data_IF_033073406947
#
_entry.id   IF_033073406947
#
_cell.length_a   1.000
_cell.length_b   1.000
_cell.length_c   1.000
_cell.angle_alpha   90.00
_cell.angle_beta   90.00
_cell.angle_gamma   90.00
#
_symmetry.space_group_name_H-M   'P 1'
#
loop_
_entity.id
_entity.type
_entity.pdbx_description
1 polymer ?
#
# COMPACT_ATOMS: atom_id res chain seq x y z
N UNK A 1 36.32 -3.19 -21.85
CA UNK A 1 36.44 -3.48 -20.73
C UNK A 1 34.74 -3.04 -20.28
N UNK A 2 33.91 -4.24 -20.30
CA UNK A 2 32.59 -3.76 -19.50
C UNK A 2 32.98 -3.18 -18.37
N UNK A 3 33.17 -2.84 -17.45
CA UNK A 3 33.10 -2.43 -16.23
C UNK A 3 31.83 -2.93 -15.48
N UNK A 4 32.22 -3.80 -14.37
CA UNK A 4 31.40 -4.59 -13.68
C UNK A 4 30.25 -3.39 -13.43
N UNK A 5 28.78 -4.15 -13.91
CA UNK A 5 27.68 -3.37 -14.07
C UNK A 5 27.35 -3.87 -12.50
N UNK A 6 27.29 -3.53 -11.37
CA UNK A 6 27.32 -4.03 -10.06
C UNK A 6 26.19 -2.80 -9.67
N UNK A 7 24.72 -3.79 -9.22
CA UNK A 7 23.93 -2.82 -8.62
C UNK A 7 23.95 -1.48 -7.49
N UNK A 8 23.10 -0.68 -7.81
CA UNK A 8 23.76 0.73 -7.17
C UNK A 8 22.81 0.64 -5.55
N UNK A 9 22.71 1.37 -4.80
CA UNK A 9 22.09 1.33 -3.33
C UNK A 9 20.70 2.57 -3.91
N UNK A 10 20.71 3.03 -4.97
CA UNK A 10 19.73 4.05 -5.43
C UNK A 10 19.04 3.10 -6.15
N UNK A 11 19.50 2.48 -7.16
CA UNK A 11 18.41 1.35 -8.30
C UNK A 11 17.82 0.66 -7.39
N UNK A 12 18.21 0.18 -6.44
CA UNK A 12 17.85 -0.70 -5.30
C UNK A 12 16.40 -0.33 -4.64
N UNK A 13 16.90 0.81 -4.27
CA UNK A 13 15.92 1.79 -3.00
C UNK A 13 14.53 1.76 -4.32
N UNK A 14 15.00 2.05 -6.16
CA UNK A 14 13.51 2.72 -6.49
C UNK A 14 12.96 1.50 -6.83
N UNK A 15 13.56 0.54 -6.99
CA UNK A 15 13.28 -1.07 -7.08
C UNK A 15 12.33 -1.43 -6.18
N UNK A 16 12.62 -1.29 -4.70
CA UNK A 16 11.98 -1.46 -3.65
C UNK A 16 11.09 -0.85 -3.21
N UNK A 17 11.04 0.49 -4.09
CA UNK A 17 10.20 1.34 -3.76
C UNK A 17 8.55 1.10 -4.91
N UNK A 18 9.15 0.73 -6.13
CA UNK A 18 8.26 -0.01 -6.44
C UNK A 18 7.37 -1.54 -6.36
N UNK A 19 8.51 -2.57 -6.19
CA UNK A 19 8.05 -3.54 -5.80
C UNK A 19 7.05 -3.31 -4.36
N UNK A 20 6.74 -2.38 -3.49
CA UNK A 20 5.70 -2.14 -2.72
C UNK A 20 4.24 -1.50 -3.31
N UNK A 21 4.61 -0.79 -4.41
CA UNK A 21 3.41 -0.13 -5.24
C UNK A 21 2.64 -0.66 -6.57
N UNK A 22 3.50 -1.82 -6.54
CA UNK A 22 3.09 -2.97 -7.94
C UNK A 22 2.49 -4.01 -7.06
N UNK A 23 1.52 -4.73 -8.05
CA UNK A 23 1.30 -6.07 -7.73
C UNK A 23 2.06 -7.33 -8.28
N UNK A 24 2.78 -8.04 -6.71
CA UNK A 24 3.96 -8.80 -6.99
C UNK A 24 4.05 -9.36 -8.54
N UNK A 25 2.68 -10.18 -9.10
CA UNK A 25 2.19 -10.81 -10.03
C UNK A 25 2.55 -10.28 -11.38
N UNK A 26 2.49 -9.56 -11.19
CA UNK A 26 2.86 -8.31 -12.67
C UNK A 26 4.16 -7.91 -12.33
N UNK A 27 4.97 -7.89 -11.91
CA UNK A 27 6.82 -7.84 -12.55
C UNK A 27 7.09 -9.32 -13.51
N UNK A 28 7.03 -8.64 -15.44
CA UNK A 28 6.85 -9.19 -15.95
C UNK A 28 8.09 -8.17 -16.83
N UNK A 29 9.00 -8.90 -17.62
CA UNK A 29 9.62 -8.35 -18.26
C UNK A 29 9.65 -7.73 -19.75
N UNK A 30 7.66 -8.57 -20.17
CA UNK A 30 7.02 -8.31 -20.87
C UNK A 30 6.24 -6.76 -20.68
N UNK A 31 6.18 -6.44 -19.76
CA UNK A 31 5.10 -5.17 -19.32
C UNK A 31 5.57 -3.99 -19.41
N UNK A 32 5.30 -3.00 -19.92
CA UNK A 32 5.86 -1.30 -20.28
C UNK A 32 6.25 -0.73 -18.88
N UNK A 33 5.53 -0.73 -17.67
CA UNK A 33 6.53 -0.04 -16.58
C UNK A 33 7.75 -1.02 -16.09
N UNK A 34 7.83 -2.11 -16.11
CA UNK A 34 8.82 -3.06 -16.04
C UNK A 34 10.01 -2.42 -17.36
N UNK A 35 9.80 -2.34 -18.43
CA UNK A 35 10.68 -1.41 -19.01
C UNK A 35 11.22 -0.50 -18.81
N UNK A 36 10.24 0.46 -18.76
CA UNK A 36 10.23 1.86 -18.09
C UNK A 36 11.42 1.98 -16.73
N UNK A 37 10.67 1.30 -15.85
CA UNK A 37 11.80 1.19 -14.84
C UNK A 37 13.14 1.23 -14.61
N UNK A 38 13.41 0.00 -15.80
CA UNK A 38 14.34 -0.29 -16.55
C UNK A 38 15.26 0.39 -17.08
N UNK A 39 14.56 1.41 -17.88
CA UNK A 39 15.51 2.05 -19.08
C UNK A 39 15.68 3.37 -17.86
N UNK A 40 15.16 3.52 -16.72
CA UNK A 40 15.14 4.86 -16.03
C UNK A 40 16.52 4.42 -15.05
N UNK A 41 16.35 3.48 -14.83
CA UNK A 41 17.90 3.11 -13.44
C UNK A 41 18.86 2.55 -14.47
N UNK A 42 18.94 2.06 -15.63
CA UNK A 42 19.82 1.59 -16.39
C UNK A 42 20.14 0.66 -16.50
N UNK A 43 19.05 -0.23 -16.30
CA UNK A 43 18.71 -1.91 -16.43
C UNK A 43 17.61 -2.74 -17.48
N UNK A 44 18.38 -3.80 -17.80
CA UNK A 44 17.27 -4.44 -18.60
C UNK A 44 16.21 -5.01 -17.87
N UNK A 45 14.83 -5.26 -18.74
CA UNK A 45 13.73 -5.45 -17.78
C UNK A 45 13.57 -6.77 -16.81
N UNK A 46 14.12 -8.04 -17.60
CA UNK A 46 14.94 -8.84 -16.62
C UNK A 46 15.66 -8.97 -15.58
N UNK A 47 16.58 -7.78 -15.87
CA UNK A 47 17.15 -7.44 -14.20
C UNK A 47 16.31 -7.01 -13.59
N UNK A 48 15.73 -6.33 -13.09
CA UNK A 48 14.53 -5.65 -12.63
C UNK A 48 13.69 -6.68 -12.08
N UNK A 49 12.91 -7.59 -12.95
CA UNK A 49 12.12 -8.93 -12.26
C UNK A 49 12.74 -9.87 -11.73
N UNK A 50 14.33 -9.84 -11.78
CA UNK A 50 15.54 -10.60 -10.80
C UNK A 50 15.54 -10.01 -9.24
N UNK A 51 15.61 -8.33 -9.98
CA UNK A 51 15.96 -7.76 -8.71
C UNK A 51 14.95 -7.72 -7.39
N UNK A 52 13.64 -8.03 -8.17
CA UNK A 52 11.85 -7.81 -7.51
C UNK A 52 12.45 -9.53 -6.59
N UNK A 53 12.57 -10.61 -7.56
CA UNK A 53 12.47 -11.70 -6.74
C UNK A 53 13.40 -11.86 -5.85
N UNK A 54 14.81 -11.26 -5.47
CA UNK A 54 15.53 -11.34 -4.94
C UNK A 54 14.83 -10.29 -3.30
N UNK A 55 14.44 -9.10 -3.35
CA UNK A 55 14.01 -8.33 -2.46
C UNK A 55 13.04 -8.99 -1.87
N UNK A 56 11.87 -9.69 -2.53
CA UNK A 56 10.36 -10.28 -1.92
C UNK A 56 10.89 -11.84 -1.34
N UNK A 57 12.44 -11.95 -1.09
CA UNK A 57 12.99 -13.02 -0.32
C UNK A 57 13.26 -12.86 1.10
N UNK A 58 13.14 -11.33 0.99
CA UNK A 58 13.34 -10.82 2.46
C UNK A 58 12.11 -10.19 3.04
N UNK A 59 11.39 -10.74 2.25
CA UNK A 59 9.83 -9.96 3.01
C UNK A 59 9.46 -11.82 3.85
N UNK A 60 8.87 -11.33 5.61
CA UNK A 60 8.69 -12.33 5.92
C UNK A 60 7.52 -13.43 5.51
N UNK A 61 6.56 -12.32 5.09
CA UNK A 61 5.55 -12.89 4.52
C UNK A 61 5.48 -14.02 3.14
N UNK A 62 6.38 -12.90 2.37
CA UNK A 62 6.76 -13.83 1.23
C UNK A 62 7.50 -15.26 1.40
N UNK A 63 8.80 -14.79 1.82
CA UNK A 63 9.10 -16.22 2.83
C UNK A 63 8.59 -17.34 3.09
N UNK A 64 7.76 -17.28 3.74
CA UNK A 64 6.42 -17.86 4.78
C UNK A 64 5.90 -18.87 3.37
N UNK A 65 5.56 -18.02 2.13
CA UNK A 65 4.82 -18.42 1.10
C UNK A 65 5.83 -19.64 0.26
N UNK A 66 7.23 -19.84 0.66
CA UNK A 66 8.34 -19.91 -0.30
C UNK A 66 8.94 -19.52 -1.73
N UNK A 67 8.38 -18.44 -1.72
CA UNK A 67 9.61 -17.21 -2.47
C UNK A 67 10.74 -17.00 -1.63
N UNK A 68 11.44 -17.54 -2.60
CA UNK A 68 13.20 -18.08 -2.34
C UNK A 68 13.90 -16.71 -3.59
N UNK A 69 14.92 -16.56 -2.54
CA UNK A 69 16.02 -15.52 -3.28
C UNK A 69 17.35 -16.15 -4.51
N UNK A 70 17.71 -15.59 -5.42
CA UNK A 70 19.00 -15.99 -5.63
C UNK A 70 19.97 -15.96 -5.09
N UNK A 71 20.95 -17.42 -4.77
CA UNK A 71 21.86 -17.54 -3.68
C UNK A 71 23.11 -16.14 -3.93
N UNK A 72 23.27 -15.19 -4.66
CA UNK A 72 24.68 -14.64 -5.03
C UNK A 72 24.70 -13.15 -5.08
N UNK A 73 24.06 -12.02 -4.91
CA UNK A 73 23.99 -11.19 -5.05
C UNK A 73 23.22 -10.45 -3.96
N UNK A 74 22.72 -11.03 -3.08
CA UNK A 74 21.71 -10.67 -1.57
C UNK A 74 22.54 -9.78 -0.88
N UNK A 75 24.01 -9.43 -0.62
CA UNK A 75 24.34 -8.43 0.48
C UNK A 75 23.76 -7.22 0.33
N UNK A 76 23.90 -6.64 -0.81
CA UNK A 76 23.30 -5.18 -1.18
C UNK A 76 21.98 -5.08 -0.65
N UNK A 77 21.25 -5.79 -1.31
CA UNK A 77 19.63 -6.15 -1.49
C UNK A 77 18.88 -6.51 0.14
N UNK A 78 20.04 -7.15 0.95
CA UNK A 78 19.55 -7.08 2.30
C UNK A 78 19.93 -5.37 3.06
N UNK A 79 20.93 -4.97 3.15
CA UNK A 79 21.38 -3.70 3.42
C UNK A 79 19.76 -2.38 3.05
N UNK A 80 19.70 -2.52 1.81
CA UNK A 80 18.62 -1.41 1.34
C UNK A 80 17.20 -2.13 2.05
N UNK A 81 17.15 -3.35 1.76
CA UNK A 81 16.14 -3.90 3.03
C UNK A 81 15.75 -3.49 4.00
N UNK A 82 17.02 -3.73 4.94
CA UNK A 82 17.12 -3.23 6.21
C UNK A 82 17.17 -1.51 6.64
N UNK A 83 16.93 -1.12 5.73
CA UNK A 83 17.37 0.10 5.64
C UNK A 83 15.97 0.75 5.89
N UNK A 84 15.08 0.39 5.36
CA UNK A 84 13.53 0.92 4.75
C UNK A 84 12.50 0.13 5.42
N UNK A 85 12.59 -1.35 5.75
CA UNK A 85 11.19 -2.30 6.23
C UNK A 85 11.25 -1.50 7.60
N UNK A 86 10.16 -1.38 7.35
CA UNK A 86 9.10 -0.21 8.51
C UNK A 86 9.53 0.82 9.03
N UNK A 87 10.62 1.56 7.72
CA UNK A 87 10.38 2.86 7.82
C UNK A 87 10.00 3.50 6.25
N UNK A 88 8.73 3.32 6.53
CA UNK A 88 8.02 3.41 4.41
C UNK A 88 8.26 4.61 4.31
N UNK A 89 7.79 5.89 4.98
CA UNK A 89 8.51 6.94 5.26
C UNK A 89 9.66 7.65 4.22
N UNK A 90 10.62 6.85 4.86
CA UNK A 90 11.92 7.59 4.39
C UNK A 90 12.19 6.97 2.69
N UNK A 91 11.79 5.39 2.87
CA UNK A 91 11.69 4.80 1.09
C UNK A 91 10.80 5.69 0.45
N UNK A 92 9.40 6.25 0.49
CA UNK A 92 9.12 6.85 -0.45
C UNK A 92 9.70 8.42 -0.82
N UNK A 93 9.88 8.91 0.49
CA UNK A 93 11.15 10.07 0.38
C UNK A 93 12.23 9.93 -0.76
N UNK A 94 13.03 8.77 0.00
CA UNK A 94 14.49 8.82 -0.76
C UNK A 94 14.53 8.51 -2.12
N UNK A 95 13.00 7.23 -2.50
CA UNK A 95 12.80 7.13 -4.19
C UNK A 95 12.40 8.23 -4.79
N UNK A 96 11.84 9.09 -4.42
CA UNK A 96 11.36 10.45 -5.07
C UNK A 96 11.98 11.15 -5.70
N UNK A 97 12.77 11.07 -4.53
CA UNK A 97 14.22 12.17 -5.01
C UNK A 97 15.08 11.44 -5.86
N UNK A 98 15.56 10.06 -6.14
CA UNK A 98 16.44 9.64 -6.66
C UNK A 98 15.64 9.42 -8.02
N UNK A 99 14.34 9.44 -8.16
CA UNK A 99 13.72 9.38 -9.55
C UNK A 99 13.91 10.89 -9.94
N UNK A 100 13.36 11.58 -9.83
CA UNK A 100 13.57 13.10 -9.42
C UNK A 100 14.77 13.42 -10.35
N UNK A 101 16.20 13.25 -9.96
CA UNK A 101 17.33 13.01 -10.06
C UNK A 101 17.72 12.56 -11.14
N UNK A 102 17.09 11.13 -11.52
CA UNK A 102 17.63 10.10 -13.06
C UNK A 102 16.66 10.96 -14.06
N UNK A 103 15.66 11.32 -13.69
CA UNK A 103 14.84 12.24 -14.86
C UNK A 103 15.17 13.56 -15.55
N UNK A 104 16.13 14.25 -14.31
CA UNK A 104 17.02 15.51 -14.28
C UNK A 104 15.83 16.51 -14.14
N UNK A 105 14.59 16.55 -13.04
CA UNK A 105 13.92 16.91 -13.10
C UNK A 105 13.82 17.48 -11.19
N UNK A 106 13.50 19.01 -11.35
CA UNK A 106 13.70 18.93 -9.63
C UNK A 106 12.20 17.79 -8.87
N UNK A 107 12.21 17.99 -7.84
CA UNK A 107 11.08 16.96 -6.79
C UNK A 107 9.39 17.17 -7.45
N UNK A 108 9.46 18.56 -7.27
CA UNK A 108 8.19 19.32 -7.19
C UNK A 108 7.77 19.00 -8.99
N UNK A 109 8.57 19.52 -9.67
CA UNK A 109 8.41 19.45 -10.85
C UNK A 109 7.82 17.61 -11.48
N UNK A 110 8.59 16.59 -10.86
CA UNK A 110 8.73 15.36 -11.09
C UNK A 110 7.38 14.64 -10.72
N UNK A 111 6.79 15.21 -9.74
CA UNK A 111 5.73 15.00 -8.90
C UNK A 111 4.31 15.65 -9.40
N UNK A 112 4.25 16.68 -10.45
CA UNK A 112 3.47 17.33 -10.89
C UNK A 112 2.45 18.24 -9.96
N UNK A 113 3.09 18.44 -8.96
CA UNK A 113 3.14 19.22 -7.54
C UNK A 113 2.60 20.90 -8.23
N UNK A 114 1.13 21.34 -8.40
CA UNK A 114 1.19 22.78 -8.10
C UNK A 114 1.89 23.36 -7.24
N UNK A 115 2.63 24.57 -7.29
CA UNK A 115 3.64 24.71 -6.52
C UNK A 115 3.05 26.37 -6.12
N UNK A 116 2.08 26.65 -6.63
CA UNK A 116 0.94 28.15 -6.58
C UNK A 116 0.43 27.98 -5.43
N UNK A 117 -0.65 26.99 -4.75
CA UNK A 117 -1.07 26.66 -3.60
C UNK A 117 0.18 26.40 -2.50
N UNK A 118 0.95 26.81 -2.54
CA UNK A 118 2.02 25.68 -1.18
C UNK A 118 2.77 26.82 -0.69
N UNK A 119 3.21 27.12 0.71
CA UNK A 119 3.40 27.64 1.32
C UNK A 119 4.89 27.48 1.09
N UNK A 120 5.37 28.72 1.08
CA UNK A 120 7.23 28.63 1.25
C UNK A 120 7.81 28.06 2.59
N UNK A 121 9.59 27.73 2.31
CA UNK A 121 10.49 27.31 3.38
C UNK A 121 10.08 25.85 4.05
N UNK A 122 10.05 25.39 4.95
CA UNK A 122 9.85 24.25 5.55
C UNK A 122 8.40 23.52 5.57
N UNK A 123 7.55 24.28 5.39
CA UNK A 123 6.07 23.78 5.74
C UNK A 123 5.63 23.41 3.55
N UNK A 124 6.47 23.96 3.23
CA UNK A 124 6.65 23.75 1.40
C UNK A 124 6.94 21.65 1.81
N UNK A 125 8.11 21.72 2.63
CA UNK A 125 8.57 20.38 2.35
C UNK A 125 8.16 19.09 3.15
N UNK A 126 7.23 19.80 4.20
CA UNK A 126 6.25 19.19 4.92
C UNK A 126 5.34 18.69 3.73
N UNK A 127 4.00 19.73 3.49
CA UNK A 127 3.21 19.13 2.71
C UNK A 127 3.66 18.42 1.41
N UNK A 128 4.70 18.67 0.82
CA UNK A 128 5.34 17.38 -0.30
C UNK A 128 5.64 15.97 0.22
N UNK A 129 6.60 16.12 1.08
CA UNK A 129 6.25 14.90 1.97
C UNK A 129 5.39 13.68 2.13
N UNK A 130 4.18 15.08 3.07
CA UNK A 130 2.34 14.16 3.03
C UNK A 130 2.00 13.93 1.71
N UNK A 131 2.47 14.86 0.84
CA UNK A 131 1.86 14.10 -0.37
C UNK A 131 2.26 12.81 -0.44
N UNK A 132 3.69 12.38 -0.82
CA UNK A 132 4.10 11.41 -1.09
C UNK A 132 3.91 9.74 -0.29
N UNK A 133 4.43 10.84 1.07
CA UNK A 133 3.38 9.46 2.00
C UNK A 133 1.99 9.04 1.38
N UNK A 134 1.32 9.71 1.44
CA UNK A 134 -0.50 9.19 0.85
C UNK A 134 -0.39 8.45 -0.28
N UNK A 135 0.73 9.31 -1.20
CA UNK A 135 0.33 8.47 -2.50
C UNK A 135 0.95 7.24 -2.42
N UNK A 136 1.97 7.08 -1.70
CA UNK A 136 2.55 5.46 -1.29
C UNK A 136 2.09 4.78 -0.78
N UNK A 137 1.60 4.73 0.04
CA UNK A 137 0.38 4.31 1.57
C UNK A 137 -0.65 4.02 0.57
N UNK A 138 -1.39 4.81 -0.38
CA UNK A 138 -2.60 4.01 -1.65
C UNK A 138 -2.16 3.09 -2.31
N UNK A 139 -1.03 3.32 -2.71
CA UNK A 139 -0.42 2.50 -3.74
C UNK A 139 -0.25 1.28 -3.85
N UNK A 140 0.46 1.24 -2.39
CA UNK A 140 0.90 -0.09 -1.28
C UNK A 140 -0.10 -1.15 -1.30
N UNK A 141 -1.28 -0.34 -0.59
CA UNK A 141 -2.42 -0.98 0.15
C UNK A 141 -3.00 -1.42 -1.26
N UNK A 142 -3.29 -1.11 -2.41
CA UNK A 142 -4.00 -1.27 -3.19
C UNK A 142 -3.22 -2.50 -4.03
N UNK A 143 -2.09 -2.24 -3.62
CA UNK A 143 -1.10 -3.48 -5.19
C UNK A 143 -1.13 -4.52 -4.24
N UNK A 144 -0.89 -4.46 -2.33
CA UNK A 144 -1.04 -5.49 -2.26
C UNK A 144 -2.17 -6.90 -1.78
N UNK A 145 -2.89 -6.21 -2.20
CA UNK A 145 -4.74 -6.64 -2.54
C UNK A 145 -4.82 -6.61 -4.08
N UNK A 146 -4.14 -6.50 -4.58
CA UNK A 146 -4.09 -6.91 -6.27
C UNK A 146 -4.94 -6.27 -6.95
N UNK A 147 -5.06 -4.63 -6.75
CA UNK A 147 -6.30 -3.89 -6.85
C UNK A 147 -7.79 -4.19 -6.67
N UNK A 148 -8.03 -4.86 -5.38
CA UNK A 148 -9.62 -6.01 -5.32
C UNK A 148 -9.82 -5.33 -3.80
N UNK A 149 -11.07 -4.75 -3.62
CA UNK A 149 -11.88 -4.68 -2.47
C UNK A 149 -11.92 -5.74 -1.66
N UNK A 150 -11.55 -5.79 -0.97
CA UNK A 150 -10.82 -7.04 0.57
C UNK A 150 -12.32 -7.64 1.05
N UNK A 151 -13.48 -6.45 0.73
CA UNK A 151 -14.91 -7.42 1.18
C UNK A 151 -15.37 -7.80 -0.08
N UNK A 152 -15.64 -6.94 -0.90
CA UNK A 152 -16.68 -7.17 -2.56
C UNK A 152 -16.06 -8.07 -3.42
N UNK A 153 -14.43 -7.81 -3.38
CA UNK A 153 -13.90 -8.51 -4.73
C UNK A 153 -13.66 -7.50 -5.77
N UNK A 154 -14.67 -6.15 -5.24
CA UNK A 154 -14.57 -5.14 -6.56
C UNK A 154 -12.93 -4.86 -7.15
N UNK A 155 -12.64 -4.94 -8.10
CA UNK A 155 -11.31 -4.67 -9.18
C UNK A 155 -11.55 -3.35 -9.69
N UNK A 156 -12.74 -2.61 -9.70
CA UNK A 156 -12.49 -1.01 -10.40
C UNK A 156 -11.46 0.58 -9.95
N UNK A 157 -10.35 0.22 -9.85
CA UNK A 157 -9.69 0.84 -9.39
C UNK A 157 -9.95 2.24 -8.64
N UNK A 158 -10.99 3.20 -9.68
CA UNK A 158 -11.47 4.04 -9.30
C UNK A 158 -12.64 4.37 -8.45
N UNK A 159 -12.91 2.77 -7.66
CA UNK A 159 -13.97 2.67 -7.15
C UNK A 159 -13.16 2.26 -5.49
N UNK A 160 -11.70 2.17 -5.45
CA UNK A 160 -11.09 1.72 -4.62
C UNK A 160 -10.64 2.48 -3.79
N UNK A 161 -10.09 2.17 -2.17
CA UNK A 161 -9.85 3.31 -1.24
C UNK A 161 -8.78 2.04 -0.52
N UNK A 162 -7.77 2.99 -0.18
CA UNK A 162 -6.26 2.77 1.34
C UNK A 162 -7.04 2.97 1.91
N UNK A 163 -8.33 2.45 3.02
CA UNK A 163 -8.33 2.69 4.29
C UNK A 163 -7.41 2.07 5.37
N UNK A 164 -7.15 3.63 6.04
CA UNK A 164 -6.39 3.87 7.40
C UNK A 164 -7.03 2.30 8.30
N UNK A 165 -6.65 1.58 9.18
CA UNK A 165 -7.59 0.83 10.21
C UNK A 165 -7.74 1.92 11.55
N UNK A 166 -6.13 2.48 11.40
CA UNK A 166 -5.99 3.49 12.73
C UNK A 166 -5.72 4.61 12.16
N UNK A 167 -6.92 5.49 12.42
CA UNK A 167 -6.67 6.88 11.93
C UNK A 167 -5.32 7.60 12.22
N UNK A 168 -5.02 8.23 10.81
CA UNK A 168 -3.59 9.40 10.48
C UNK A 168 -3.43 10.37 11.48
N UNK A 169 -4.36 10.40 12.26
CA UNK A 169 -3.76 11.86 13.59
C UNK A 169 -3.36 10.94 14.71
N UNK A 170 -3.71 9.77 14.90
CA UNK A 170 -3.78 9.04 16.34
C UNK A 170 -2.68 8.10 16.40
N UNK A 171 -1.87 8.23 14.97
CA UNK A 171 -0.89 7.25 14.70
C UNK A 171 0.42 7.71 13.94
N UNK A 172 1.12 8.33 14.09
CA UNK A 172 2.48 9.10 13.84
C UNK A 172 3.16 7.95 12.62
N UNK A 173 3.74 6.60 13.69
CA UNK A 173 4.52 5.59 12.91
C UNK A 173 3.64 5.13 12.01
N UNK A 174 2.73 4.76 12.28
CA UNK A 174 2.04 3.89 10.97
C UNK A 174 1.34 4.89 9.93
N UNK A 175 1.76 5.87 9.76
CA UNK A 175 0.58 6.90 8.34
C UNK A 175 0.99 5.90 7.24
N UNK A 176 2.34 5.50 7.19
CA UNK A 176 2.53 4.74 5.69
C UNK A 176 2.87 3.17 6.03
N UNK A 177 2.43 2.84 7.22
CA UNK A 177 2.63 1.20 7.24
C UNK A 177 1.57 0.71 6.23
N UNK A 178 1.64 -0.38 5.44
CA UNK A 178 1.06 -0.75 4.63
C UNK A 178 -0.33 -1.85 5.54
N UNK A 179 0.44 -2.15 6.57
CA UNK A 179 -0.17 -3.30 7.10
C UNK A 179 -1.61 -2.27 8.47
N UNK A 180 -1.13 -1.17 8.42
CA UNK A 180 -2.58 -0.44 9.03
C UNK A 180 -3.20 0.13 7.73
N UNK A 181 -3.48 -1.08 6.38
CA UNK A 181 -4.22 -0.36 5.47
C UNK A 181 -5.50 -2.03 4.93
N UNK A 182 -6.55 -0.75 4.44
CA UNK A 182 -7.61 -2.31 3.94
C UNK A 182 -7.60 -1.35 2.90
N UNK A 183 -7.53 -2.43 1.71
CA UNK A 183 -8.61 -2.01 0.25
C UNK A 183 -10.02 -2.56 0.30
N UNK A 184 -10.48 -1.38 0.33
CA UNK A 184 -11.82 -0.87 0.08
C UNK A 184 -12.13 -0.49 -1.08
N UNK A 185 -13.88 -0.80 -1.22
CA UNK A 185 -14.73 0.07 -2.15
C UNK A 185 -15.22 1.50 -1.21
N UNK A 186 -15.74 2.38 -2.02
CA UNK A 186 -16.12 3.81 -1.52
C UNK A 186 -17.23 3.47 -0.27
N UNK A 187 -18.27 2.58 -0.65
CA UNK A 187 -18.85 2.15 0.58
C UNK A 187 -18.84 1.79 1.48
N UNK A 188 -17.74 0.91 1.73
CA UNK A 188 -17.23 -0.06 3.13
C UNK A 188 -16.06 0.88 3.45
N UNK A 189 -15.30 2.01 2.99
CA UNK A 189 -14.61 2.72 3.21
C UNK A 189 -15.30 3.48 3.98
N UNK A 190 -15.97 4.07 3.71
CA UNK A 190 -16.99 5.49 4.82
C UNK A 190 -17.70 4.69 5.45
N UNK A 191 -18.23 3.46 5.49
CA UNK A 191 -18.75 2.15 6.43
C UNK A 191 -17.76 2.34 7.65
N UNK A 192 -16.13 1.48 7.24
CA UNK A 192 -15.16 0.88 8.32
C UNK A 192 -15.40 2.74 8.91
N UNK A 193 -15.23 3.65 8.45
CA UNK A 193 -14.49 5.04 9.01
C UNK A 193 -15.49 5.88 9.86
N UNK A 194 -16.65 5.18 9.80
CA UNK A 194 -17.96 5.49 10.79
C UNK A 194 -18.75 4.49 11.47
N UNK A 195 -17.91 3.94 11.81
CA UNK A 195 -17.99 2.43 12.70
C UNK A 195 -19.10 1.59 12.62
N UNK A 196 -19.93 1.88 11.16
CA UNK A 196 -20.95 1.54 10.78
C UNK A 196 -20.80 -0.78 10.33
N UNK A 197 -19.18 -0.73 9.79
CA UNK A 197 -18.81 -1.70 9.77
C UNK A 197 -17.63 -2.26 10.66
N UNK A 198 -17.14 -3.57 11.50
CA UNK A 198 -16.56 -3.52 12.28
C UNK A 198 -15.43 -5.06 11.40
N UNK A 199 -14.17 -4.79 11.59
CA UNK A 199 -12.86 -5.70 11.44
C UNK A 199 -12.51 -6.35 12.64
N UNK A 200 -12.54 -7.77 13.02
CA UNK A 200 -12.38 -8.72 14.11
C UNK A 200 -10.65 -8.66 13.88
N UNK A 201 -9.26 -8.80 14.68
CA UNK A 201 -8.40 -9.15 14.58
C UNK A 201 -8.36 -11.17 14.42
N UNK A 202 -9.10 -11.65 14.17
CA UNK A 202 -9.63 -12.81 13.30
C UNK A 202 -10.18 -12.75 11.69
N UNK A 203 -9.89 -11.40 11.68
CA UNK A 203 -10.09 -10.81 10.03
C UNK A 203 -11.63 -11.46 9.75
N UNK A 204 -12.61 -10.88 10.72
CA UNK A 204 -13.86 -11.17 10.49
C UNK A 204 -14.81 -10.27 10.45
N UNK A 205 -15.94 -9.81 9.20
CA UNK A 205 -16.50 -8.73 9.15
C UNK A 205 -17.40 -8.67 10.13
N UNK A 206 -18.08 -7.49 10.60
CA UNK A 206 -19.19 -7.68 11.88
C UNK A 206 -20.34 -6.01 11.01
N UNK A 207 -21.23 -6.16 10.89
CA UNK A 207 -21.72 -5.15 10.30
C UNK A 207 -23.06 -4.47 11.74
N UNK A 208 -23.05 -3.40 11.58
CA UNK A 208 -24.13 -2.48 12.31
C UNK A 208 -25.66 -2.60 12.41
N UNK A 209 -26.61 -2.79 12.75
CA UNK A 209 -27.89 -2.26 12.75
C UNK A 209 -27.83 -0.95 11.78
N UNK A 210 -26.86 0.18 12.49
CA UNK A 210 -26.73 1.33 12.28
C UNK A 210 -26.27 2.02 10.50
N UNK A 211 -25.90 0.83 10.06
CA UNK A 211 -25.57 0.91 8.55
C UNK A 211 -26.56 1.09 7.60
N UNK A 212 -27.72 0.30 7.97
CA UNK A 212 -29.07 0.74 7.31
C UNK A 212 -29.62 2.07 7.31
N UNK A 213 -29.14 2.87 8.45
CA UNK A 213 -30.09 3.90 8.94
C UNK A 213 -31.40 3.74 9.31
N UNK A 214 -32.41 4.49 10.22
CA UNK A 214 -33.50 4.60 10.76
C UNK A 214 -34.54 5.09 9.94
N UNK A 215 -34.97 5.51 9.11
CA UNK A 215 -35.72 6.12 8.01
C UNK A 215 -36.69 5.18 7.83
N UNK A 216 -37.64 5.93 8.09
CA UNK A 216 -39.44 5.21 7.12
C UNK A 216 -39.42 4.45 6.07
N UNK A 217 -40.20 3.83 5.91
CA UNK A 217 -39.65 2.72 4.28
C UNK A 217 -38.65 1.93 4.47
N UNK A 218 -37.34 2.01 5.83
CA UNK A 218 -36.07 1.02 5.70
C UNK A 218 -35.12 0.94 4.35
N UNK A 219 -34.58 0.18 4.57
CA UNK A 219 -34.06 -0.14 2.88
C UNK A 219 -34.72 -1.35 2.67
N UNK A 220 -34.76 -1.59 0.86
CA UNK A 220 -34.90 -2.84 -0.03
C UNK A 220 -34.91 -4.24 0.59
N UNK A 221 -35.35 -4.92 1.06
CA UNK A 221 -34.59 -6.76 1.65
C UNK A 221 -33.52 -7.27 0.70
N UNK A 222 -33.33 -6.60 -0.96
CA UNK A 222 -32.22 -7.11 -1.70
C UNK A 222 -31.17 -6.40 -1.56
N UNK A 223 -31.09 -5.42 -1.22
CA UNK A 223 -30.38 -4.16 -0.48
C UNK A 223 -29.49 -5.00 0.85
N UNK A 224 -30.25 -5.40 1.89
CA UNK A 224 -30.35 -5.50 3.29
C UNK A 224 -29.48 -6.98 3.29
N UNK A 225 -30.07 -8.41 2.62
CA UNK A 225 -29.53 -9.36 1.83
C UNK A 225 -28.26 -9.25 1.32
N UNK A 226 -28.01 -8.03 0.60
CA UNK A 226 -26.97 -8.14 -0.29
C UNK A 226 -25.77 -7.96 1.14
N UNK A 227 -26.11 -6.92 1.75
CA UNK A 227 -24.96 -5.92 2.52
C UNK A 227 -24.99 -7.30 3.93
N UNK A 228 -26.04 -8.02 4.41
CA UNK A 228 -25.65 -8.80 5.28
C UNK A 228 -25.04 -9.82 5.33
N UNK A 229 -25.15 -10.23 3.42
CA UNK A 229 -24.14 -11.55 3.09
C UNK A 229 -22.80 -11.48 3.13
N UNK A 230 -22.15 -10.12 3.78
CA UNK A 230 -21.19 -9.97 4.29
C UNK A 230 -20.81 -10.53 5.24
N UNK A 231 -21.78 -10.46 6.55
CA UNK A 231 -21.34 -10.34 7.72
C UNK A 231 -21.10 -11.33 8.61
N UNK A 232 -20.50 -11.68 9.27
CA UNK A 232 -19.60 -12.84 9.67
C UNK A 232 -18.67 -13.76 8.56
N UNK A 233 -18.16 -12.81 7.57
CA UNK A 233 -17.33 -13.64 6.74
C UNK A 233 -16.20 -13.13 6.99
N UNK A 234 -14.76 -13.46 6.25
CA UNK A 234 -13.47 -13.14 6.30
C UNK A 234 -13.11 -11.99 5.45
N UNK A 235 -12.73 -11.38 5.38
CA UNK A 235 -12.06 -10.65 4.61
C UNK A 235 -10.86 -11.09 3.67
N UNK A 236 -10.87 -11.06 2.55
CA UNK A 236 -9.60 -11.45 1.55
C UNK A 236 -8.50 -10.95 1.74
N UNK A 237 -7.74 -11.67 2.58
CA UNK A 237 -6.28 -11.21 3.18
C UNK A 237 -5.46 -10.81 1.63
N UNK A 238 -4.39 -9.90 1.67
CA UNK A 238 -3.41 -9.85 0.91
C UNK A 238 -2.43 -10.41 1.09
N UNK A 239 -1.63 -10.41 0.09
CA UNK A 239 -0.49 -11.87 -0.03
C UNK A 239 1.06 -11.27 0.39
N UNK A 240 0.98 -9.95 0.53
CA UNK A 240 1.78 -8.75 1.39
C UNK A 240 1.22 -7.86 2.08
N UNK A 241 2.33 -7.94 3.39
CA UNK A 241 1.37 -6.42 4.43
C UNK A 241 0.41 -6.90 4.57
N UNK A 242 0.09 -8.07 5.54
CA UNK A 242 -1.64 -8.31 6.08
C UNK A 242 -1.82 -7.49 6.92
N UNK A 243 -3.20 -7.03 7.34
CA UNK A 243 -3.58 -6.32 8.09
C UNK A 243 -2.84 -6.51 9.76
N UNK A 244 -2.51 -5.63 10.24
CA UNK A 244 -2.06 -5.76 11.91
C UNK A 244 -3.26 -6.05 12.58
N UNK A 245 -3.02 -7.37 13.10
CA UNK A 245 -4.45 -7.78 14.12
C UNK A 245 -4.42 -6.98 15.56
N UNK A 246 -3.25 -6.17 15.87
CA UNK A 246 -3.67 -5.18 17.35
C UNK A 246 -4.26 -4.16 16.58
N UNK A 247 -3.41 -3.29 15.44
CA UNK A 247 -4.79 -2.36 14.93
C UNK A 247 -6.24 -2.65 14.54
N UNK A 248 -6.36 -3.77 13.81
CA UNK A 248 -7.52 -4.32 13.94
C UNK A 248 -8.36 -4.10 15.46
N UNK A 249 -7.47 -4.84 16.20
CA UNK A 249 -8.20 -5.06 17.35
C UNK A 249 -8.51 -3.40 18.28
N UNK A 250 -8.02 -2.27 17.98
CA UNK A 250 -7.66 -1.18 18.73
C UNK A 250 -9.47 -0.67 17.60
N UNK A 251 -9.30 -0.39 16.60
CA UNK A 251 -10.31 -0.02 16.00
C UNK A 251 -11.89 -1.15 15.89
N UNK A 252 -11.92 -2.35 16.09
CA UNK A 252 -12.68 -3.15 16.78
C UNK A 252 -13.21 -2.92 17.94
N UNK A 253 -12.44 -2.57 18.63
CA UNK A 253 -12.92 -2.13 19.78
C UNK A 253 -13.56 -0.79 20.20
N UNK A 254 -13.67 0.16 19.63
CA UNK A 254 -14.33 1.16 19.49
C UNK A 254 -15.58 0.92 18.49
N UNK A 255 -15.69 -0.10 17.27
CA UNK A 255 -16.80 -0.19 16.95
C UNK A 255 -17.64 -1.20 17.61
N UNK A 256 -17.00 -1.92 18.53
CA UNK A 256 -17.94 -2.60 19.59
C UNK A 256 -18.47 -1.97 20.87
N UNK A 257 -18.09 -0.48 21.10
CA UNK A 257 -18.95 0.19 22.04
C UNK A 257 -20.02 1.02 21.17
N UNK A 258 -19.75 1.40 20.12
CA UNK A 258 -20.89 2.41 18.90
C UNK A 258 -21.71 1.27 18.95
N UNK A 259 -21.72 0.14 19.40
CA UNK A 259 -22.57 -1.00 17.99
C UNK A 259 -23.90 -1.56 19.98
N UNK A 260 -23.39 -0.99 20.92
CA UNK A 260 -23.58 -1.51 22.34
C UNK A 260 -24.93 -0.55 22.92
#
# INVERSE_FOLDING_TARGET
>A
MAGKNNWTEEQITVVLYEYCRKPFGQFSARKDFVKELGALIGRTADAVVRKVGNLASFDPKMKSRGVEGLAHTAKLDEVVWKKYYGNWEKLAYDAELIIASLRNKGLEESLSIDLHDLPAGEERIQEIKRRINQDFFRETVLASYNQSCCITGLKNPLLLQASHIVGWKQDEANRTNPENGLCLNSLFHKAYDENLIGISPDYEILISDKFFGERPGGVPEETREYILGFNHKKIVLPRRFLPNRDLLALHYEHFCHDVV
#
